data_IF_234272426133
#
_entry.id   IF_234272426133
#
_cell.length_a   1.000
_cell.length_b   1.000
_cell.length_c   1.000
_cell.angle_alpha   90.00
_cell.angle_beta   90.00
_cell.angle_gamma   90.00
#
_symmetry.space_group_name_H-M   'P 1'
#
loop_
_entity.id
_entity.type
_entity.pdbx_description
1 polymer ?
#
# COMPACT_ATOMS: atom_id res chain seq x y z
N UNK A 1 27.06 -43.86 -13.11
CA UNK A 1 26.38 -42.76 -12.40
C UNK A 1 26.37 -41.41 -12.12
N UNK A 2 25.39 -40.22 -13.09
CA UNK A 2 25.38 -38.84 -12.30
C UNK A 2 24.39 -39.02 -12.20
N UNK A 3 23.19 -39.00 -11.41
CA UNK A 3 22.32 -38.60 -11.16
C UNK A 3 22.30 -36.84 -10.99
N UNK A 4 21.80 -36.17 -12.13
CA UNK A 4 22.32 -34.74 -12.01
C UNK A 4 20.59 -35.00 -10.84
N UNK A 5 20.91 -33.85 -10.30
CA UNK A 5 20.41 -33.02 -8.72
C UNK A 5 19.00 -32.14 -10.07
N UNK A 6 18.72 -32.90 -10.09
CA UNK A 6 17.04 -32.10 -10.81
C UNK A 6 16.59 -30.69 -9.76
N UNK A 7 17.27 -29.47 -10.13
CA UNK A 7 17.16 -28.95 -8.59
C UNK A 7 15.56 -27.98 -9.37
N UNK A 8 15.04 -28.79 -8.13
CA UNK A 8 13.39 -28.24 -8.54
C UNK A 8 13.11 -26.88 -8.58
N UNK A 9 12.86 -26.38 -9.78
CA UNK A 9 12.71 -24.83 -10.27
C UNK A 9 11.83 -24.13 -8.88
N UNK A 10 12.05 -23.42 -8.03
CA UNK A 10 10.91 -23.45 -6.70
C UNK A 10 10.45 -22.00 -7.82
N UNK A 11 9.01 -22.05 -7.31
CA UNK A 11 7.51 -21.34 -7.86
C UNK A 11 6.69 -20.62 -6.92
N UNK A 12 6.32 -19.28 -7.11
CA UNK A 12 5.46 -18.57 -5.84
C UNK A 12 4.40 -19.42 -6.83
N UNK A 13 3.24 -19.55 -5.89
CA UNK A 13 1.48 -19.47 -6.34
C UNK A 13 0.64 -17.99 -5.84
N UNK A 14 0.30 -17.86 -7.14
CA UNK A 14 0.03 -16.78 -7.07
C UNK A 14 -1.87 -16.56 -5.88
N UNK A 15 -1.59 -16.29 -4.70
CA UNK A 15 -2.46 -15.88 -3.67
C UNK A 15 -2.60 -15.30 -2.79
N UNK A 16 -2.98 -14.47 -1.96
CA UNK A 16 -3.60 -13.66 -1.06
C UNK A 16 -2.40 -13.72 -0.15
N UNK A 17 -1.44 -13.60 0.67
CA UNK A 17 -1.06 -13.65 1.94
C UNK A 17 -2.03 -12.84 3.50
N UNK A 18 -1.81 -13.41 4.87
CA UNK A 18 -2.22 -13.01 5.34
C UNK A 18 -1.47 -13.66 6.81
N UNK A 19 -1.17 -12.32 7.74
CA UNK A 19 -0.77 -12.66 8.84
C UNK A 19 -1.24 -12.13 9.98
N UNK A 20 -1.15 -12.57 10.78
CA UNK A 20 -2.51 -12.15 12.34
C UNK A 20 -0.92 -11.50 13.00
N UNK A 21 -0.76 -9.99 13.42
CA UNK A 21 0.62 -9.56 14.44
C UNK A 21 -0.30 -9.57 15.73
N UNK A 22 0.20 -10.14 16.56
CA UNK A 22 0.04 -9.88 17.63
C UNK A 22 1.13 -9.46 18.54
N UNK A 23 0.87 -9.09 19.52
CA UNK A 23 1.56 -8.58 20.72
C UNK A 23 1.22 -9.96 22.36
N UNK A 24 2.20 -10.20 23.31
CA UNK A 24 1.67 -10.43 24.36
C UNK A 24 0.70 -10.23 25.08
N UNK A 25 -0.29 -10.98 25.24
CA UNK A 25 -1.47 -10.22 26.04
C UNK A 25 -1.34 -9.78 26.97
N UNK A 26 -0.52 -10.08 27.79
CA UNK A 26 0.50 -9.37 28.99
C UNK A 26 0.64 -8.31 29.22
N UNK A 27 1.72 -7.62 27.94
CA UNK A 27 2.10 -6.80 27.49
C UNK A 27 1.60 -5.64 27.83
N UNK A 28 2.39 -4.69 28.91
CA UNK A 28 2.05 -3.52 29.29
C UNK A 28 1.64 -2.48 28.47
N UNK A 29 0.79 -1.28 28.46
CA UNK A 29 0.70 -0.22 27.88
C UNK A 29 1.75 0.46 27.59
N UNK A 30 2.64 1.11 26.25
CA UNK A 30 3.47 1.57 26.09
C UNK A 30 3.57 2.80 26.78
N UNK A 31 4.45 3.40 28.04
CA UNK A 31 4.74 4.51 28.64
C UNK A 31 4.92 5.47 27.40
N UNK A 32 3.80 6.40 26.74
CA UNK A 32 4.63 7.14 25.75
C UNK A 32 4.28 8.01 26.23
N UNK A 33 3.60 8.80 27.20
CA UNK A 33 3.93 10.10 28.29
C UNK A 33 4.98 10.38 28.90
N UNK A 34 5.96 8.91 29.19
CA UNK A 34 7.15 9.40 29.69
C UNK A 34 8.35 9.96 28.54
N UNK A 35 8.31 9.51 26.91
CA UNK A 35 8.66 9.94 26.49
C UNK A 35 8.82 11.87 25.88
N UNK A 36 9.97 11.95 25.62
CA UNK A 36 9.93 13.54 25.15
C UNK A 36 9.64 13.54 23.94
N UNK A 37 8.75 15.20 23.92
CA UNK A 37 7.71 15.80 22.81
C UNK A 37 8.66 16.43 21.90
N UNK A 38 10.04 16.78 22.42
CA UNK A 38 10.87 17.85 21.70
C UNK A 38 11.83 17.75 21.11
N UNK A 39 12.49 16.23 21.28
CA UNK A 39 13.78 15.96 20.82
C UNK A 39 13.97 14.52 20.44
N UNK A 40 13.92 14.32 19.44
CA UNK A 40 13.69 12.89 18.74
C UNK A 40 14.80 12.99 18.00
N UNK A 41 15.07 11.55 18.32
CA UNK A 41 16.33 10.85 17.47
C UNK A 41 16.03 11.20 16.30
N UNK A 42 16.60 11.53 14.92
CA UNK A 42 16.84 11.10 13.83
C UNK A 42 17.97 10.96 12.53
N UNK A 43 17.45 9.88 12.06
CA UNK A 43 18.58 9.19 11.23
C UNK A 43 18.14 9.71 9.85
N UNK A 44 19.17 10.03 9.11
CA UNK A 44 18.89 9.90 7.65
C UNK A 44 18.10 8.53 7.10
N UNK A 45 17.38 8.68 5.95
CA UNK A 45 16.40 7.50 5.59
C UNK A 45 16.88 6.36 5.01
N UNK A 46 18.65 6.61 4.81
CA UNK A 46 19.75 5.54 3.95
C UNK A 46 19.95 5.00 5.29
N UNK A 47 19.95 5.81 6.56
CA UNK A 47 20.48 4.69 7.66
C UNK A 47 19.19 4.67 8.81
N UNK A 48 18.22 4.75 8.39
CA UNK A 48 16.75 4.46 9.32
C UNK A 48 16.40 3.01 9.27
N UNK A 49 17.38 1.93 9.12
CA UNK A 49 17.26 0.92 9.85
C UNK A 49 18.12 0.22 10.61
N UNK A 50 17.24 -1.00 11.20
CA UNK A 50 18.57 -1.42 12.87
C UNK A 50 18.88 -3.05 12.28
N UNK A 51 19.54 -3.70 13.03
CA UNK A 51 19.76 -4.93 12.91
C UNK A 51 18.81 -5.82 12.72
N UNK A 52 17.71 -5.75 13.20
CA UNK A 52 16.65 -6.76 13.33
C UNK A 52 16.45 -7.21 11.84
N UNK A 53 16.37 -8.74 11.47
CA UNK A 53 16.27 -9.50 10.22
C UNK A 53 17.22 -8.66 8.92
N UNK A 54 18.54 -8.18 9.28
CA UNK A 54 19.29 -7.33 8.57
C UNK A 54 19.96 -8.06 7.33
N UNK A 55 20.13 -9.49 8.06
CA UNK A 55 20.54 -10.45 7.07
C UNK A 55 19.21 -10.63 5.67
N UNK A 56 18.27 -11.09 5.79
CA UNK A 56 17.18 -11.40 5.15
C UNK A 56 16.51 -9.92 4.20
N UNK A 57 17.06 -8.55 4.96
CA UNK A 57 17.00 -7.35 4.28
C UNK A 57 17.65 -7.02 2.63
N UNK A 58 19.02 -7.84 3.28
CA UNK A 58 20.31 -7.66 2.76
C UNK A 58 19.66 -8.67 1.14
N UNK A 59 19.80 -9.69 1.47
CA UNK A 59 19.31 -10.65 0.66
C UNK A 59 18.24 -10.28 -0.33
N UNK A 60 17.07 -9.88 -0.03
CA UNK A 60 16.44 -9.37 -1.19
C UNK A 60 16.74 -8.60 -1.89
N UNK A 61 17.63 -7.03 -1.28
CA UNK A 61 17.92 -5.69 -2.12
C UNK A 61 19.00 -6.60 -2.98
N UNK A 62 19.90 -7.39 -2.38
CA UNK A 62 20.88 -8.03 -3.25
C UNK A 62 19.94 -8.16 -4.71
N UNK A 63 18.54 -9.49 -4.51
CA UNK A 63 18.14 -9.46 -5.67
C UNK A 63 17.56 -8.75 -6.41
N UNK A 64 17.14 -7.48 -6.01
CA UNK A 64 16.69 -6.63 -6.52
C UNK A 64 17.75 -5.75 -7.47
N UNK A 65 18.52 -5.81 -7.04
CA UNK A 65 19.73 -4.91 -7.49
C UNK A 65 20.13 -5.72 -8.73
N UNK A 66 20.11 -7.26 -9.32
CA UNK A 66 20.08 -8.00 -9.70
C UNK A 66 19.11 -7.57 -11.26
N UNK A 67 18.38 -7.07 -10.85
CA UNK A 67 17.34 -6.46 -12.07
C UNK A 67 17.85 -5.07 -12.93
N UNK A 68 18.87 -4.14 -12.19
CA UNK A 68 18.91 -3.57 -12.57
C UNK A 68 20.09 -3.32 -14.06
N UNK A 69 20.27 -4.86 -14.44
CA UNK A 69 20.51 -5.01 -15.91
C UNK A 69 19.99 -5.20 -16.73
N UNK A 70 18.51 -5.76 -16.24
CA UNK A 70 17.44 -6.07 -17.20
C UNK A 70 16.45 -4.95 -17.90
N UNK A 71 16.77 -4.62 -19.09
CA UNK A 71 15.75 -3.24 -19.73
C UNK A 71 14.65 -3.45 -19.63
N UNK A 72 13.63 -2.01 -19.21
CA UNK A 72 12.50 -2.06 -18.28
C UNK A 72 11.45 -2.84 -19.24
N UNK A 73 11.35 -2.48 -20.44
CA UNK A 73 10.57 -2.87 -21.16
C UNK A 73 10.39 -4.73 -21.04
N UNK A 74 11.83 -5.45 -21.34
CA UNK A 74 11.74 -6.65 -21.29
C UNK A 74 11.46 -7.14 -19.57
N UNK A 75 11.96 -6.24 -18.30
CA UNK A 75 11.10 -6.80 -17.19
C UNK A 75 9.75 -6.70 -17.18
N UNK A 76 9.00 -5.58 -17.80
CA UNK A 76 7.85 -5.66 -17.91
C UNK A 76 6.88 -6.59 -18.38
N UNK A 77 7.76 -6.98 -19.68
CA UNK A 77 6.75 -8.12 -20.33
C UNK A 77 7.07 -9.27 -19.91
N UNK A 78 8.56 -9.93 -19.14
CA UNK A 78 8.71 -11.26 -18.56
C UNK A 78 7.60 -10.87 -17.22
N UNK A 79 7.34 -9.96 -16.24
CA UNK A 79 7.05 -9.53 -15.05
C UNK A 79 4.68 -10.15 -15.68
N UNK A 80 4.77 -9.45 -16.50
CA UNK A 80 3.58 -10.00 -17.08
C UNK A 80 2.92 -10.68 -17.66
N UNK A 81 3.78 -11.31 -18.20
CA UNK A 81 3.75 -12.92 -18.99
C UNK A 81 3.75 -14.07 -17.52
N UNK A 82 4.36 -13.84 -16.75
CA UNK A 82 4.51 -14.86 -15.50
C UNK A 82 3.96 -14.69 -14.43
N UNK A 83 3.20 -13.22 -14.12
CA UNK A 83 1.94 -12.73 -13.16
C UNK A 83 0.87 -11.87 -13.67
N UNK A 84 0.25 -12.83 -14.17
CA UNK A 84 -0.94 -12.11 -15.18
C UNK A 84 -2.28 -11.53 -14.45
N UNK A 85 -2.27 -11.73 -13.47
CA UNK A 85 -3.05 -11.21 -12.71
C UNK A 85 -2.87 -9.32 -11.91
N UNK A 86 -1.56 -9.80 -12.18
CA UNK A 86 -0.68 -8.60 -11.32
C UNK A 86 -0.02 -7.15 -12.75
N UNK A 87 -0.88 -7.55 -13.81
CA UNK A 87 -0.44 -6.81 -15.06
C UNK A 87 -1.56 -5.19 -15.13
N UNK A 88 -1.23 -4.39 -15.63
CA UNK A 88 -1.19 -2.71 -14.85
C UNK A 88 -2.69 -2.80 -16.53
N UNK A 89 -3.30 -2.12 -16.04
CA UNK A 89 -4.61 -1.66 -16.95
C UNK A 89 -6.18 -2.09 -16.27
N UNK A 90 -7.11 -1.20 -16.71
CA UNK A 90 -8.07 -1.71 -16.03
C UNK A 90 -9.12 -3.16 -15.86
N UNK A 91 -9.25 -3.74 -15.07
CA UNK A 91 -10.01 -4.99 -14.78
C UNK A 91 -11.39 -4.86 -14.43
N UNK A 92 -11.80 -5.51 -15.43
CA UNK A 92 -13.27 -5.65 -15.83
C UNK A 92 -14.48 -4.66 -14.53
N UNK A 93 -14.04 -4.21 -13.56
CA UNK A 93 -15.10 -3.76 -12.71
C UNK A 93 -14.51 -2.05 -12.12
N UNK A 94 -12.97 -1.98 -12.65
CA UNK A 94 -12.89 -0.89 -11.70
C UNK A 94 -11.15 -0.10 -12.49
N UNK A 95 -11.47 1.09 -12.46
CA UNK A 95 -10.41 1.61 -13.70
C UNK A 95 -9.18 1.60 -13.60
N UNK A 96 -8.75 1.14 -11.71
CA UNK A 96 -7.30 0.23 -12.19
C UNK A 96 -7.63 -0.69 -11.17
N UNK A 97 -6.38 -1.23 -10.42
CA UNK A 97 -6.92 -2.89 -9.72
C UNK A 97 -6.55 -2.07 -8.49
N UNK A 98 -6.48 -1.00 -7.70
CA UNK A 98 -6.66 -0.87 -6.36
C UNK A 98 -7.53 -1.40 -5.98
N UNK A 99 -8.66 -1.34 -6.29
CA UNK A 99 -10.21 -1.57 -5.77
C UNK A 99 -9.85 -3.09 -5.85
N UNK A 100 -9.21 -3.43 -6.31
CA UNK A 100 -9.29 -5.08 -6.19
C UNK A 100 -8.63 -5.06 -4.82
N UNK A 101 -7.50 -4.94 -4.65
CA UNK A 101 -6.24 -5.11 -3.61
C UNK A 101 -7.71 -5.32 -2.31
N UNK A 102 -7.60 -3.70 -2.31
CA UNK A 102 -8.58 -3.06 -0.84
C UNK A 102 -9.72 -4.60 -0.57
N UNK A 103 -10.56 -4.61 -1.64
CA UNK A 103 -11.13 -5.30 -1.86
C UNK A 103 -11.21 -6.78 -0.85
N UNK A 104 -9.63 -7.21 -1.72
CA UNK A 104 -9.45 -8.96 -1.75
C UNK A 104 -8.76 -8.70 -0.06
N UNK A 105 -8.14 -7.90 0.71
CA UNK A 105 -7.47 -7.19 1.80
C UNK A 105 -8.19 -7.02 2.74
N UNK A 106 -9.83 -6.12 2.66
CA UNK A 106 -10.17 -6.64 3.80
C UNK A 106 -11.52 -8.04 3.50
N UNK A 107 -11.91 -8.41 2.68
CA UNK A 107 -12.34 -10.16 2.56
C UNK A 107 -11.45 -10.83 3.58
N UNK A 108 -9.81 -11.09 2.88
CA UNK A 108 -8.99 -12.47 4.03
C UNK A 108 -8.93 -11.98 5.61
N UNK A 109 -9.02 -10.68 5.89
CA UNK A 109 -8.70 -10.53 7.65
C UNK A 109 -10.11 -10.06 8.15
N UNK A 110 -11.47 -10.06 7.25
CA UNK A 110 -12.88 -10.10 8.19
C UNK A 110 -13.00 -8.71 8.21
N UNK A 111 -12.47 -7.61 7.53
CA UNK A 111 -13.62 -6.53 7.77
C UNK A 111 -14.88 -6.54 7.93
N UNK A 112 -15.10 -6.93 6.41
CA UNK A 112 -16.53 -6.96 6.00
C UNK A 112 -17.26 -7.89 7.20
N UNK A 113 -16.81 -8.88 7.44
CA UNK A 113 -17.38 -9.60 8.96
C UNK A 113 -17.56 -8.24 9.79
N UNK A 114 -16.83 -7.89 10.37
CA UNK A 114 -16.93 -6.83 11.59
C UNK A 114 -17.69 -5.71 11.19
N UNK A 115 -18.32 -5.42 9.75
CA UNK A 115 -18.54 -3.53 9.26
C UNK A 115 -20.24 -4.05 9.13
N UNK A 116 -20.32 -5.47 8.95
CA UNK A 116 -21.70 -6.59 8.91
C UNK A 116 -22.18 -6.48 10.77
N UNK A 117 -21.41 -6.89 11.26
CA UNK A 117 -21.58 -6.68 12.48
C UNK A 117 -22.38 -5.39 13.23
N UNK A 118 -21.65 -4.50 13.19
CA UNK A 118 -21.70 -3.10 13.78
C UNK A 118 -23.30 -2.55 13.00
N UNK A 119 -23.10 -2.77 11.46
CA UNK A 119 -24.20 -1.98 11.04
C UNK A 119 -25.27 -3.10 10.69
N UNK A 120 -25.65 -4.54 11.34
CA UNK A 120 -26.80 -4.88 11.44
C UNK A 120 -27.54 -4.58 12.70
N UNK A 121 -26.69 -4.09 13.93
CA UNK A 121 -27.10 -3.87 15.10
C UNK A 121 -28.31 -5.22 15.87
N UNK A 122 -28.95 -4.23 17.00
CA UNK A 122 -29.66 -5.40 17.24
C UNK A 122 -31.10 -5.30 16.93
N UNK A 123 -31.29 -4.33 15.84
CA UNK A 123 -32.69 -4.37 15.67
C UNK A 123 -32.40 -4.38 14.20
N UNK A 124 -33.49 -4.99 13.14
CA UNK A 124 -33.18 -5.16 11.88
C UNK A 124 -34.41 -3.99 11.23
N UNK A 125 -35.00 -3.25 11.81
CA UNK A 125 -35.64 -2.17 11.46
C UNK A 125 -35.33 -1.02 11.03
N UNK A 126 -34.03 -0.74 11.18
CA UNK A 126 -33.49 0.98 10.70
C UNK A 126 -32.20 0.50 9.74
N UNK A 127 -31.73 0.91 8.34
CA UNK A 127 -30.40 0.56 8.66
C UNK A 127 -29.58 2.04 9.05
N UNK A 128 -28.47 1.36 9.56
CA UNK A 128 -27.65 1.92 10.05
C UNK A 128 -26.55 3.26 9.18
N UNK A 129 -26.42 4.06 9.37
CA UNK A 129 -25.97 5.01 8.89
C UNK A 129 -24.20 4.59 8.54
N UNK A 130 -23.37 4.79 7.40
CA UNK A 130 -22.05 4.23 7.07
C UNK A 130 -20.98 5.03 6.49
N UNK A 131 -19.68 5.90 7.09
CA UNK A 131 -18.99 6.26 6.80
C UNK A 131 -17.78 5.44 6.54
N UNK A 132 -16.83 6.31 5.44
CA UNK A 132 -15.66 5.35 5.14
C UNK A 132 -15.06 7.08 4.78
N UNK A 133 -13.35 6.86 5.35
CA UNK A 133 -12.69 7.80 4.46
C UNK A 133 -11.59 7.99 3.64
N UNK A 134 -11.28 8.24 2.46
CA UNK A 134 -10.40 7.50 1.55
C UNK A 134 -9.10 8.41 1.50
N UNK A 135 -8.18 8.31 1.91
CA UNK A 135 -6.49 8.82 2.48
C UNK A 135 -5.74 9.13 1.60
N UNK A 136 -5.20 10.00 0.88
CA UNK A 136 -4.03 10.23 -0.16
C UNK A 136 -4.89 9.05 -1.48
N UNK A 137 -6.39 8.76 -1.56
CA UNK A 137 -7.28 8.00 -2.22
C UNK A 137 -7.03 8.41 -3.34
N UNK A 138 -6.87 9.60 -3.71
CA UNK A 138 -7.14 9.79 -5.60
C UNK A 138 -6.29 8.93 -6.24
N UNK A 139 -7.21 8.43 -7.68
CA UNK A 139 -8.07 8.73 -7.94
C UNK A 139 -9.54 9.08 -7.70
N UNK A 140 -9.43 7.64 -7.14
CA UNK A 140 -10.14 7.51 -6.07
C UNK A 140 -11.49 5.92 -6.84
N UNK A 141 -10.01 5.05 -6.69
CA UNK A 141 -10.53 3.07 -6.84
C UNK A 141 -11.18 3.10 -5.40
N UNK A 142 -10.25 3.03 -4.46
CA UNK A 142 -10.88 2.82 -3.60
C UNK A 142 -11.87 3.15 -2.87
N UNK A 143 -12.54 4.73 -2.82
CA UNK A 143 -13.87 4.82 -3.04
C UNK A 143 -14.87 4.34 -4.00
N UNK A 144 -14.59 4.23 -5.23
CA UNK A 144 -15.45 4.06 -6.41
C UNK A 144 -15.60 2.22 -5.90
N UNK A 145 -14.55 1.34 -5.42
CA UNK A 145 -15.01 -0.17 -4.77
C UNK A 145 -15.78 -0.07 -3.63
N UNK A 146 -15.45 0.93 -2.56
CA UNK A 146 -15.89 0.65 -1.35
C UNK A 146 -17.67 0.86 -2.31
N UNK A 147 -17.85 2.01 -2.53
CA UNK A 147 -19.69 2.41 -3.05
C UNK A 147 -20.32 1.00 -3.97
N UNK A 148 -19.53 0.19 -4.75
CA UNK A 148 -19.86 -0.71 -5.48
C UNK A 148 -20.19 -2.14 -4.16
N UNK A 149 -19.15 -1.73 -3.76
CA UNK A 149 -19.51 -3.42 -2.67
C UNK A 149 -20.18 -3.18 -1.51
N UNK A 150 -20.78 -1.45 -1.16
CA UNK A 150 -21.55 -1.21 -0.09
C UNK A 150 -22.98 -1.93 -0.67
N UNK A 151 -23.46 -0.93 -2.02
CA UNK A 151 -24.49 -1.35 -3.03
C UNK A 151 -24.81 -3.02 -2.72
N UNK A 152 -23.71 -3.80 -3.32
CA UNK A 152 -23.76 -5.42 -3.08
C UNK A 152 -24.39 -5.97 -1.94
N UNK A 153 -23.98 -5.45 -0.79
CA UNK A 153 -24.30 -5.52 0.79
C UNK A 153 -25.54 -5.13 1.30
N UNK A 154 -26.35 -4.25 0.50
CA UNK A 154 -27.19 -3.46 0.95
C UNK A 154 -27.19 -2.45 1.31
N UNK A 155 -26.29 -1.88 1.56
CA UNK A 155 -26.08 -0.73 2.63
C UNK A 155 -26.31 0.40 2.04
N UNK A 156 -27.58 1.02 2.04
CA UNK A 156 -28.25 2.65 1.03
C UNK A 156 -27.74 3.75 1.95
N UNK A 157 -27.47 3.59 3.08
CA UNK A 157 -26.91 5.08 4.10
C UNK A 157 -25.34 5.28 3.86
N UNK A 158 -24.73 5.30 2.77
CA UNK A 158 -23.11 5.13 2.69
C UNK A 158 -22.55 6.87 2.30
N UNK A 159 -21.83 7.02 3.48
CA UNK A 159 -21.28 8.06 2.87
C UNK A 159 -19.45 8.44 2.67
N UNK A 160 -18.94 8.61 1.26
CA UNK A 160 -17.72 8.60 1.58
C UNK A 160 -17.04 10.02 2.14
N UNK A 161 -15.95 10.17 2.34
CA UNK A 161 -15.06 11.66 2.92
C UNK A 161 -13.78 11.39 2.14
N UNK A 162 -13.00 12.13 1.39
CA UNK A 162 -11.48 12.01 0.82
C UNK A 162 -11.07 13.23 0.62
N UNK A 163 -10.24 12.45 0.95
CA UNK A 163 -8.78 13.79 0.74
C UNK A 163 -7.39 13.30 0.35
N UNK A 164 -7.01 14.05 -0.88
CA UNK A 164 -5.51 13.79 -1.92
C UNK A 164 -5.41 15.12 -2.08
N UNK A 165 -3.94 15.01 -2.70
CA UNK A 165 -3.79 16.51 -2.70
C UNK A 165 -4.28 17.10 -4.41
N UNK A 166 -4.56 17.75 -3.77
CA UNK A 166 -5.24 19.12 -4.99
C UNK A 166 -4.58 19.32 -6.08
N UNK A 167 -5.03 19.14 -7.58
CA UNK A 167 -4.00 19.73 -8.68
C UNK A 167 -3.04 19.38 -9.50
N UNK A 168 -2.84 18.18 -8.42
CA UNK A 168 -1.04 16.90 -9.21
C UNK A 168 -2.61 15.62 -10.06
N UNK A 169 -1.93 16.14 -11.39
CA UNK A 169 -2.01 15.35 -12.07
C UNK A 169 -1.96 13.94 -11.87
N UNK A 170 -3.59 13.37 -12.00
CA UNK A 170 -3.23 11.78 -11.88
C UNK A 170 -3.74 11.31 -10.44
N UNK A 171 -3.57 12.16 -9.62
CA UNK A 171 -3.99 11.96 -8.21
C UNK A 171 -4.92 13.19 -7.53
N UNK A 172 -6.07 13.85 -8.58
CA UNK A 172 -7.12 14.66 -8.67
C UNK A 172 -8.44 13.33 -8.47
N UNK A 173 -9.47 13.49 -8.05
CA UNK A 173 -10.31 12.15 -7.63
C UNK A 173 -11.06 12.60 -9.33
N UNK A 174 -12.09 11.18 -9.50
CA UNK A 174 -12.56 10.94 -10.50
C UNK A 174 -13.78 12.01 -10.47
N UNK A 175 -14.06 12.36 -11.88
CA UNK A 175 -14.73 13.71 -11.91
C UNK A 175 -16.60 13.06 -11.47
N UNK A 176 -16.54 11.73 -10.97
CA UNK A 176 -18.21 11.19 -10.91
C UNK A 176 -18.17 11.06 -9.63
N UNK A 177 -17.18 10.80 -8.91
CA UNK A 177 -17.02 10.92 -7.26
C UNK A 177 -17.13 12.63 -7.00
N UNK A 178 -17.02 13.13 -7.29
CA UNK A 178 -17.03 14.95 -7.14
C UNK A 178 -18.30 15.45 -7.36
N UNK A 179 -18.95 14.15 -8.14
CA UNK A 179 -20.24 15.39 -8.43
C UNK A 179 -21.45 14.07 -7.93
N UNK A 180 -20.97 13.11 -7.15
CA UNK A 180 -21.52 12.31 -5.94
C UNK A 180 -22.26 13.26 -5.05
N UNK A 181 -23.53 13.07 -4.15
CA UNK A 181 -24.22 13.74 -3.19
C UNK A 181 -23.18 12.55 -1.85
N UNK A 182 -23.47 11.77 -2.61
CA UNK A 182 -22.74 10.30 -1.24
C UNK A 182 -20.68 10.85 -1.07
N UNK A 183 -20.59 11.71 -1.83
CA UNK A 183 -19.14 11.64 -1.44
C UNK A 183 -18.12 13.02 -0.93
N UNK A 184 -17.95 13.30 -0.23
CA UNK A 184 -17.34 14.94 0.26
C UNK A 184 -15.97 14.84 0.05
N UNK A 185 -15.13 15.55 -0.89
CA UNK A 185 -14.04 15.67 -1.10
C UNK A 185 -13.61 17.22 -0.36
N UNK A 186 -12.79 16.83 0.96
CA UNK A 186 -11.98 18.18 1.50
C UNK A 186 -10.21 18.42 0.78
N UNK A 187 -9.39 19.38 0.69
CA UNK A 187 -8.35 19.66 0.68
C UNK A 187 -7.55 20.06 1.68
N UNK A 188 -8.14 20.18 3.39
CA UNK A 188 -7.25 20.19 4.14
C UNK A 188 -7.81 22.27 4.39
N UNK A 189 -6.90 22.48 5.86
CA UNK A 189 -7.18 23.79 5.99
C UNK A 189 -6.59 24.19 4.95
N UNK A 190 -5.65 24.41 4.19
CA UNK A 190 -4.65 25.22 3.47
C UNK A 190 -5.48 25.29 1.89
N UNK A 191 -5.91 24.18 1.72
CA UNK A 191 -6.48 23.76 0.43
C UNK A 191 -5.51 22.82 -0.63
N UNK A 192 -4.47 22.18 0.22
CA UNK A 192 -3.46 21.49 -0.81
C UNK A 192 -3.83 19.74 -0.52
N UNK A 193 -4.60 19.64 0.45
CA UNK A 193 -4.91 18.28 0.49
C UNK A 193 -3.80 17.29 0.58
N UNK A 194 -2.19 17.90 1.50
CA UNK A 194 -1.22 17.35 1.81
C UNK A 194 -1.21 16.98 3.13
N UNK A 195 -1.03 15.41 3.14
CA UNK A 195 -1.04 14.32 4.23
C UNK A 195 -0.07 15.18 4.97
N UNK A 196 0.67 15.87 5.05
CA UNK A 196 2.04 15.89 5.82
C UNK A 196 1.43 17.16 6.83
N UNK A 197 0.59 18.02 5.92
CA UNK A 197 0.27 19.24 7.58
C UNK A 197 -0.80 18.32 8.24
N UNK A 198 -0.70 18.27 10.02
CA UNK A 198 -1.55 17.51 10.74
C UNK A 198 -2.33 18.71 10.46
N UNK A 199 -2.78 20.49 10.34
CA UNK A 199 -4.05 21.03 10.41
C UNK A 199 -4.59 20.21 9.49
N UNK A 200 -4.30 19.63 8.18
CA UNK A 200 -5.16 19.23 6.98
C UNK A 200 -5.74 17.56 7.45
N UNK A 201 -5.11 17.25 8.32
CA UNK A 201 -5.72 16.10 9.15
C UNK A 201 -6.59 16.34 10.02
N UNK A 202 -6.40 17.18 10.87
CA UNK A 202 -7.55 17.89 12.17
C UNK A 202 -9.01 18.84 11.41
N UNK A 203 -8.79 19.18 9.88
CA UNK A 203 -9.54 19.96 9.41
C UNK A 203 -10.99 18.66 8.68
N UNK A 204 -10.30 17.76 8.51
CA UNK A 204 -10.15 16.14 7.66
C UNK A 204 -11.29 15.79 9.17
N UNK A 205 -10.77 15.78 10.07
CA UNK A 205 -11.44 15.12 11.57
C UNK A 205 -12.71 16.02 12.18
N UNK A 206 -12.40 17.71 12.01
CA UNK A 206 -13.19 18.49 12.78
C UNK A 206 -14.96 18.15 11.49
N UNK A 207 -14.63 18.23 10.39
CA UNK A 207 -15.80 18.53 9.24
C UNK A 207 -16.44 16.85 9.34
N UNK A 208 -15.62 15.75 9.85
CA UNK A 208 -16.47 14.53 9.84
C UNK A 208 -16.87 14.15 11.54
N UNK A 209 -16.67 15.04 12.24
CA UNK A 209 -16.58 15.05 13.71
C UNK A 209 -18.26 14.05 14.39
N UNK A 210 -19.43 14.19 13.33
CA UNK A 210 -20.85 13.86 13.47
C UNK A 210 -21.04 12.40 12.73
N UNK A 211 -20.30 12.21 11.84
CA UNK A 211 -20.22 10.95 10.89
C UNK A 211 -19.67 9.69 11.39
N UNK A 212 -20.40 8.95 11.11
CA UNK A 212 -20.46 7.31 11.62
C UNK A 212 -18.78 6.62 10.92
N UNK A 213 -17.62 7.31 10.70
CA UNK A 213 -16.98 6.77 10.18
C UNK A 213 -15.87 5.42 11.01
N UNK A 214 -16.65 4.48 10.23
CA UNK A 214 -16.50 3.18 10.67
C UNK A 214 -15.38 2.44 9.67
N UNK A 215 -15.20 2.56 8.43
CA UNK A 215 -13.95 2.78 7.65
C UNK A 215 -12.87 3.62 7.16
N UNK A 216 -11.68 3.67 7.31
CA UNK A 216 -10.48 4.41 6.54
C UNK A 216 -10.05 3.57 5.96
N UNK A 217 -9.55 4.09 4.99
CA UNK A 217 -8.51 3.38 3.63
C UNK A 217 -7.12 4.15 3.51
N UNK A 218 -6.53 3.88 2.94
CA UNK A 218 -5.45 4.85 2.74
C UNK A 218 -4.42 3.74 1.45
N UNK A 219 -4.03 4.15 0.54
CA UNK A 219 -3.15 3.94 -0.34
C UNK A 219 -2.22 4.82 -1.24
N UNK A 220 -1.52 6.07 0.20
CA UNK A 220 -0.56 6.85 -0.52
C UNK A 220 0.56 6.54 -0.51
N UNK A 221 1.32 7.07 -1.70
CA UNK A 221 2.63 6.52 -2.02
C UNK A 221 3.31 7.72 -3.07
N UNK A 222 3.87 7.92 -3.67
CA UNK A 222 4.57 8.40 -4.14
C UNK A 222 6.01 7.29 -5.49
N UNK A 223 6.44 7.97 -6.62
CA UNK A 223 7.22 7.40 -7.13
C UNK A 223 8.84 7.37 -6.62
N UNK A 224 9.56 6.40 -6.35
CA UNK A 224 10.93 6.19 -6.03
C UNK A 224 11.57 5.95 -6.76
N UNK A 225 12.71 6.64 -7.41
CA UNK A 225 13.78 6.46 -8.49
C UNK A 225 14.66 4.85 -8.14
N UNK A 226 14.56 4.26 -9.56
CA UNK A 226 14.99 2.87 -9.25
C UNK A 226 16.06 2.75 -8.65
N UNK A 227 17.20 3.51 -8.70
CA UNK A 227 18.66 3.49 -7.63
C UNK A 227 18.22 3.84 -6.39
N UNK A 228 17.27 4.01 -5.57
CA UNK A 228 16.90 4.10 -4.45
C UNK A 228 15.37 3.53 -3.77
N UNK A 229 15.31 2.55 -4.95
CA UNK A 229 14.15 1.81 -4.38
C UNK A 229 13.63 0.75 -3.38
N UNK A 230 14.60 0.41 -2.90
CA UNK A 230 15.52 -0.31 -2.07
C UNK A 230 15.06 0.08 -0.57
N UNK A 231 15.21 1.38 -0.74
CA UNK A 231 14.50 2.76 0.70
C UNK A 231 13.16 3.07 0.59
N UNK A 232 12.48 2.73 -0.36
CA UNK A 232 11.10 2.91 -0.19
C UNK A 232 10.03 3.06 1.21
N UNK A 233 10.59 1.97 2.01
CA UNK A 233 10.08 1.69 3.48
C UNK A 233 10.57 3.00 4.12
N UNK A 234 11.60 3.48 4.49
CA UNK A 234 12.25 4.49 4.95
C UNK A 234 11.80 6.21 4.37
N UNK A 235 11.98 6.34 3.26
CA UNK A 235 11.49 7.28 2.58
C UNK A 235 9.83 7.80 2.27
N UNK A 236 9.28 6.75 2.84
CA UNK A 236 7.68 6.91 2.58
C UNK A 236 7.14 6.78 4.19
N UNK A 237 8.44 6.92 5.29
CA UNK A 237 7.81 7.30 6.24
C UNK A 237 7.09 7.81 6.76
N UNK A 238 7.17 9.38 6.78
CA UNK A 238 6.00 9.91 7.25
C UNK A 238 4.81 10.35 6.43
N UNK A 239 4.86 9.44 5.17
CA UNK A 239 3.24 9.28 4.62
C UNK A 239 2.76 8.54 5.08
N UNK A 240 3.53 7.47 5.32
CA UNK A 240 2.76 6.26 6.01
C UNK A 240 2.41 6.59 7.53
N UNK A 241 3.11 7.47 8.30
CA UNK A 241 2.75 7.52 9.82
C UNK A 241 1.26 9.06 9.53
N UNK A 242 1.49 9.81 8.28
CA UNK A 242 1.03 10.51 8.24
C UNK A 242 -1.27 9.86 8.03
N UNK A 243 -0.58 8.74 7.28
CA UNK A 243 -1.79 7.95 6.78
C UNK A 243 -2.75 7.37 8.07
N UNK A 244 -1.79 7.03 8.66
CA UNK A 244 -1.89 6.27 10.62
C UNK A 244 -2.77 6.81 11.42
N UNK A 245 -2.24 8.09 11.79
CA UNK A 245 -2.61 9.15 12.18
C UNK A 245 -3.99 9.45 12.22
N UNK A 246 -3.54 10.05 10.79
CA UNK A 246 -5.07 10.41 10.27
C UNK A 246 -6.30 9.25 10.96
N UNK A 247 -6.10 7.93 10.26
CA UNK A 247 -7.04 7.20 10.88
C UNK A 247 -7.15 7.06 12.34
N UNK A 248 -6.33 7.05 13.07
CA UNK A 248 -6.83 7.38 14.45
C UNK A 248 -7.61 8.37 14.94
N UNK A 249 -7.72 9.44 14.34
CA UNK A 249 -8.52 10.43 14.44
C UNK A 249 -9.82 10.53 13.98
N UNK A 250 -9.74 9.81 12.83
CA UNK A 250 -11.16 9.79 12.27
C UNK A 250 -11.85 8.83 12.77
N UNK A 251 -11.94 7.67 12.87
CA UNK A 251 -12.63 6.11 13.42
C UNK A 251 -13.13 6.30 14.89
N UNK A 252 -14.28 5.84 14.77
CA UNK A 252 -14.76 5.85 15.64
C UNK A 252 -15.16 4.34 16.44
N UNK A 253 -14.78 4.22 17.44
CA UNK A 253 -14.67 2.38 18.37
C UNK A 253 -15.62 1.61 17.59
N UNK A 254 -14.64 0.26 17.00
CA UNK A 254 -15.22 -0.53 16.30
C UNK A 254 -15.03 -0.61 14.57
N UNK A 255 -14.37 0.47 14.53
CA UNK A 255 -14.43 1.05 13.44
C UNK A 255 -12.85 0.23 12.94
N UNK A 256 -12.63 -0.39 10.88
CA UNK A 256 -11.92 -0.86 10.25
C UNK A 256 -10.48 0.39 10.00
N UNK A 257 -9.22 -0.26 9.64
CA UNK A 257 -8.56 0.60 9.23
C UNK A 257 -8.02 -0.25 8.04
N UNK A 258 -7.52 0.31 6.67
CA UNK A 258 -6.23 -0.39 5.49
C UNK A 258 -5.55 0.12 5.41
N UNK A 259 -4.45 0.17 5.35
CA UNK A 259 -3.42 1.12 4.97
C UNK A 259 -2.32 0.47 4.17
N UNK A 260 -1.84 1.28 2.80
CA UNK A 260 -0.79 1.02 2.04
C UNK A 260 0.61 0.54 2.93
N UNK A 261 1.13 0.05 2.93
CA UNK A 261 2.69 -0.18 3.11
C UNK A 261 3.58 -0.54 2.43
N UNK A 262 5.06 -0.78 2.37
CA UNK A 262 5.73 -1.45 1.72
C UNK A 262 6.98 -2.23 2.57
N UNK A 263 7.91 -2.33 2.38
CA UNK A 263 8.62 -3.49 4.00
C UNK A 263 8.22 -2.54 5.10
N UNK A 264 8.57 -3.62 5.90
CA UNK A 264 8.73 -3.24 6.90
C UNK A 264 9.93 -4.13 8.08
N UNK A 265 10.56 -3.68 7.61
CA UNK A 265 12.01 -3.66 8.53
C UNK A 265 12.39 -2.80 9.39
N UNK A 266 12.20 -1.37 9.33
CA UNK A 266 12.45 -0.31 10.01
C UNK A 266 12.04 -0.66 11.35
N UNK A 267 12.70 0.54 12.29
CA UNK A 267 12.03 0.77 13.34
C UNK A 267 10.70 1.41 13.55
N UNK A 268 10.32 2.42 12.67
CA UNK A 268 9.60 3.19 12.54
C UNK A 268 8.18 2.21 12.14
N UNK A 269 8.31 1.47 11.50
CA UNK A 269 7.13 0.46 10.90
C UNK A 269 6.82 -0.48 11.61
N UNK A 270 8.08 -1.10 12.46
CA UNK A 270 7.70 -1.87 13.49
C UNK A 270 7.22 -1.21 14.80
N UNK A 271 7.42 -0.10 14.86
CA UNK A 271 6.68 1.06 16.11
C UNK A 271 5.05 0.96 15.46
N UNK A 272 4.60 1.48 14.27
CA UNK A 272 3.49 1.35 13.98
C UNK A 272 2.63 0.36 14.18
N UNK A 273 3.40 -0.71 14.22
CA UNK A 273 2.25 -2.12 14.07
C UNK A 273 2.20 -2.94 15.64
N UNK A 274 3.38 -1.76 15.75
CA UNK A 274 3.25 -2.42 17.79
C UNK A 274 1.88 -1.93 18.33
N UNK A 275 2.24 -0.36 17.72
CA UNK A 275 1.37 0.57 18.70
C UNK A 275 0.02 0.12 18.41
N UNK A 276 -0.46 -0.26 17.24
CA UNK A 276 -1.31 -0.91 16.12
C UNK A 276 -1.61 -2.08 17.34
N UNK A 277 -1.42 -2.65 17.53
CA UNK A 277 -1.51 -3.87 18.42
C UNK A 277 -2.55 -3.55 19.78
N UNK A 278 -2.27 -2.46 20.14
CA UNK A 278 -2.97 -1.72 21.49
C UNK A 278 -4.30 -1.23 21.18
N UNK A 279 -4.29 -0.89 20.00
CA UNK A 279 -5.52 0.38 19.29
C UNK A 279 -6.67 -0.32 18.51
N UNK A 280 -5.93 -1.75 18.21
CA UNK A 280 -7.17 -2.59 17.68
C UNK A 280 -7.19 -3.52 18.05
N UNK A 281 -8.35 -4.25 18.10
CA UNK A 281 -8.73 -5.78 18.71
C UNK A 281 -7.90 -6.70 17.68
N UNK A 282 -7.82 -6.80 16.06
CA UNK A 282 -6.98 -7.39 15.59
C UNK A 282 -6.26 -6.35 14.78
N UNK A 283 -4.91 -6.64 13.87
CA UNK A 283 -4.19 -6.23 13.24
C UNK A 283 -3.63 -7.82 12.61
N UNK A 284 -3.64 -7.14 10.96
CA UNK A 284 -3.08 -8.06 10.16
C UNK A 284 -2.38 -7.28 9.03
N UNK A 285 -1.59 -7.89 8.61
CA UNK A 285 -0.64 -7.88 7.35
C UNK A 285 -0.85 -8.58 6.24
N UNK A 286 -2.05 -7.82 5.38
CA UNK A 286 -2.52 -8.56 4.00
C UNK A 286 -1.49 -8.65 2.93
N UNK A 287 -0.82 -9.40 1.89
CA UNK A 287 -0.22 -9.08 0.85
C UNK A 287 -1.23 -9.31 -0.16
N UNK A 288 -2.48 -8.99 -0.93
CA UNK A 288 -3.34 -9.44 -1.55
C UNK A 288 -2.51 -9.63 -3.18
N UNK A 289 -3.28 -10.91 -3.68
CA UNK A 289 -2.69 -11.37 -5.06
C UNK A 289 -2.73 -10.38 -6.55
N UNK A 290 -3.16 -9.36 -5.94
CA UNK A 290 -3.31 -8.22 -7.29
C UNK A 290 -2.25 -6.92 -6.93
N UNK A 291 -1.84 -7.15 -5.72
CA UNK A 291 -0.29 -6.62 -5.63
C UNK A 291 0.86 -7.54 -5.99
N UNK A 292 1.31 -7.08 -6.47
CA UNK A 292 2.39 -8.08 -7.42
C UNK A 292 3.58 -8.63 -6.64
N UNK A 293 3.55 -10.06 -6.73
CA UNK A 293 4.53 -10.88 -5.74
C UNK A 293 6.02 -10.33 -5.78
N UNK A 294 6.73 -9.40 -6.83
CA UNK A 294 7.61 -9.18 -6.83
C UNK A 294 8.02 -7.44 -6.52
N UNK A 295 6.63 -6.78 -6.26
CA UNK A 295 7.53 -5.47 -5.23
C UNK A 295 6.89 -6.12 -3.39
N UNK A 296 7.31 -4.82 -2.71
CA UNK A 296 7.40 -4.58 -1.33
C UNK A 296 6.19 -4.55 -0.74
N UNK A 297 5.06 -4.02 -1.71
CA UNK A 297 3.69 -3.50 -1.40
C UNK A 297 2.94 -4.66 -0.28
N UNK A 298 2.26 -3.90 0.33
CA UNK A 298 1.55 -4.65 1.59
C UNK A 298 0.67 -3.95 2.22
N UNK A 299 -0.55 -4.86 2.70
CA UNK A 299 -1.27 -3.59 3.49
C UNK A 299 -1.60 -4.45 5.13
N UNK A 300 -1.61 -3.22 6.25
CA UNK A 300 -1.79 -3.33 7.29
C UNK A 300 -3.21 -2.45 7.32
N UNK A 301 -3.77 -4.35 7.93
CA UNK A 301 -5.21 -3.89 8.08
C UNK A 301 -5.33 -4.22 9.74
N UNK A 302 -6.41 -3.10 10.39
CA UNK A 302 -5.96 -3.21 11.72
C UNK A 302 -8.20 -3.42 12.05
N UNK A 303 -8.61 -4.41 12.67
CA UNK A 303 -9.98 -4.37 12.99
C UNK A 303 -10.80 -4.11 13.89
N UNK A 304 -11.17 -3.05 14.20
CA UNK A 304 -12.28 -3.35 15.82
C UNK A 304 -11.22 -1.80 16.50
N UNK A 305 -11.47 -0.97 16.25
CA UNK A 305 -10.44 0.31 16.78
C UNK A 305 -11.16 0.17 18.13
N UNK A 306 -10.20 0.50 19.27
CA UNK A 306 -10.93 0.68 20.59
C UNK A 306 -10.91 2.17 21.22
N UNK A 307 -9.53 2.98 20.37
CA UNK A 307 -9.59 4.19 20.42
C UNK A 307 -8.23 4.61 21.28
N UNK A 308 -7.69 5.77 21.48
CA UNK A 308 -6.28 6.37 22.26
C UNK A 308 -6.58 5.41 23.66
N UNK A 309 -5.94 4.63 24.64
CA UNK A 309 -5.89 4.48 26.05
C UNK A 309 -5.30 5.67 26.61
N UNK A 310 -5.47 6.55 26.60
CA UNK A 310 -5.49 8.17 27.25
C UNK A 310 -4.88 9.01 26.15
N UNK A 311 -5.65 10.70 26.94
CA UNK A 311 -5.01 11.91 26.21
C UNK A 311 -3.78 11.92 25.57
N UNK A 312 -2.67 11.37 26.83
CA UNK A 312 -1.55 11.75 26.73
C UNK A 312 -0.77 11.17 25.69
N UNK A 313 -1.43 9.80 24.93
CA UNK A 313 -1.09 8.80 23.91
C UNK A 313 -1.38 9.58 22.79
N UNK A 314 -2.50 10.51 22.37
CA UNK A 314 -3.25 11.22 21.24
C UNK A 314 -2.27 12.67 21.09
N UNK A 315 -1.92 13.37 22.32
CA UNK A 315 -0.57 14.30 22.57
C UNK A 315 0.81 13.72 21.77
N UNK A 316 0.99 12.62 22.39
CA UNK A 316 2.53 12.38 22.07
C UNK A 316 2.35 12.02 20.40
N UNK A 317 1.66 11.01 19.79
CA UNK A 317 1.12 11.41 18.36
C UNK A 317 1.47 11.88 17.53
N UNK A 318 0.61 13.01 18.05
CA UNK A 318 0.53 14.24 17.23
C UNK A 318 1.98 14.90 17.45
N UNK A 319 2.28 15.42 18.75
CA UNK A 319 3.95 15.56 18.72
C UNK A 319 5.04 15.22 18.21
N UNK A 320 4.68 14.09 17.67
CA UNK A 320 5.67 13.19 17.43
C UNK A 320 5.56 13.36 15.20
N UNK A 321 4.53 13.36 14.94
CA UNK A 321 4.36 13.79 13.44
C UNK A 321 4.53 15.61 13.46
N UNK A 322 4.48 16.45 14.03
CA UNK A 322 4.78 17.92 13.81
C UNK A 322 6.52 18.18 14.77
N UNK A 323 6.66 17.30 15.24
CA UNK A 323 8.35 17.58 15.63
C UNK A 323 9.21 16.58 15.35
N UNK A 324 9.22 15.27 15.07
CA UNK A 324 9.63 14.58 14.48
C UNK A 324 10.08 14.11 13.52
N UNK A 325 9.33 15.15 12.54
CA UNK A 325 9.35 15.15 10.85
C UNK A 325 9.58 16.38 10.87
N UNK A 326 10.99 16.69 10.38
CA UNK A 326 11.22 17.90 10.19
C UNK A 326 11.52 18.46 8.72
N UNK A 327 11.84 17.04 7.59
CA UNK A 327 11.82 17.12 6.57
C UNK A 327 11.08 15.87 5.84
N UNK A 328 11.69 15.51 4.72
CA UNK A 328 11.38 14.23 3.89
C UNK A 328 12.62 13.52 3.85
N UNK A 329 13.88 13.54 4.27
CA UNK A 329 15.21 13.25 4.03
C UNK A 329 15.25 12.54 5.77
N UNK A 330 14.87 12.73 6.54
CA UNK A 330 15.27 12.34 8.02
C UNK A 330 14.01 11.20 8.86
N UNK A 331 14.01 10.13 9.22
CA UNK A 331 12.85 9.33 9.75
C UNK A 331 13.66 9.07 11.31
N UNK A 332 12.70 9.79 12.46
CA UNK A 332 12.55 10.12 13.60
C UNK A 332 12.27 8.78 14.69
N UNK A 333 12.50 8.21 15.28
CA UNK A 333 12.80 7.56 16.40
C UNK A 333 11.40 7.51 17.11
N UNK A 334 10.08 6.57 16.52
CA UNK A 334 8.88 6.83 17.53
C UNK A 334 8.80 5.97 18.83
N UNK A 335 9.60 4.68 19.30
CA UNK A 335 9.79 4.41 20.08
C UNK A 335 10.99 3.58 20.66
N UNK A 336 11.62 3.52 22.13
CA UNK A 336 12.78 3.49 21.94
C UNK A 336 12.70 1.53 21.75
N UNK A 337 13.14 0.85 20.33
CA UNK A 337 13.71 -0.56 20.20
C UNK A 337 12.93 -1.70 21.05
N UNK A 338 14.00 -1.34 22.23
CA UNK A 338 13.93 -2.73 22.71
C UNK A 338 12.34 -2.91 23.15
N UNK A 339 11.25 -1.89 23.65
CA UNK A 339 10.27 -1.83 23.67
C UNK A 339 9.26 -2.82 22.94
N UNK A 340 9.58 -3.03 21.74
CA UNK A 340 9.49 -4.06 20.13
C UNK A 340 10.12 -5.40 20.55
N UNK A 341 10.88 -5.11 21.10
CA UNK A 341 12.04 -6.09 20.99
C UNK A 341 12.07 -7.23 21.86
N UNK A 342 11.40 -6.89 22.62
CA UNK A 342 11.27 -7.87 24.36
C UNK A 342 10.04 -8.65 24.37
N UNK A 343 9.06 -7.87 22.94
CA UNK A 343 7.66 -8.85 22.76
C UNK A 343 7.48 -9.80 22.08
N UNK A 344 7.98 -11.10 22.48
CA UNK A 344 8.33 -12.74 21.97
C UNK A 344 7.40 -12.50 21.21
N UNK A 345 6.35 -12.56 21.44
CA UNK A 345 5.35 -12.96 20.15
C UNK A 345 4.67 -11.60 19.59
N UNK A 346 5.21 -10.67 19.63
CA UNK A 346 4.70 -10.10 18.55
C UNK A 346 6.23 -9.93 17.37
N UNK A 347 7.53 -9.74 17.95
CA UNK A 347 8.41 -10.34 17.41
C UNK A 347 8.72 -11.48 16.32
N UNK A 348 8.18 -12.70 16.92
CA UNK A 348 7.93 -13.99 16.50
C UNK A 348 7.01 -13.74 15.32
N UNK A 349 5.92 -13.00 15.21
CA UNK A 349 4.82 -12.75 13.76
C UNK A 349 5.25 -12.02 13.40
N UNK A 350 6.06 -10.94 13.43
CA UNK A 350 7.01 -9.57 12.44
C UNK A 350 8.21 -10.84 11.74
N UNK A 351 8.66 -11.43 12.08
CA UNK A 351 9.79 -12.04 11.77
C UNK A 351 9.50 -13.28 10.68
N UNK A 352 8.13 -13.89 10.90
CA UNK A 352 7.44 -14.74 10.06
C UNK A 352 6.82 -14.03 8.97
N UNK A 353 6.08 -13.45 9.10
CA UNK A 353 5.31 -11.83 8.26
C UNK A 353 6.78 -11.91 7.46
N UNK A 354 7.63 -11.22 8.00
CA UNK A 354 8.75 -10.59 7.09
C UNK A 354 9.27 -11.65 6.21
N UNK A 355 9.64 -12.84 6.73
CA UNK A 355 10.58 -14.02 5.92
C UNK A 355 9.41 -14.63 5.09
N UNK A 356 8.47 -15.02 5.20
CA UNK A 356 7.12 -15.61 3.86
C UNK A 356 7.39 -14.34 3.33
N UNK A 357 7.17 -13.03 3.50
CA UNK A 357 6.95 -12.13 2.11
C UNK A 357 8.69 -12.23 1.08
N UNK A 358 9.48 -11.85 1.74
CA UNK A 358 10.57 -11.72 1.51
C UNK A 358 11.00 -13.13 0.81
N UNK A 359 10.98 -14.44 1.21
CA UNK A 359 11.31 -15.29 0.74
C UNK A 359 10.35 -15.44 -0.92
N UNK A 360 9.07 -15.23 -0.99
CA UNK A 360 8.12 -15.27 -1.97
C UNK A 360 8.42 -14.41 -2.97
N UNK A 361 8.66 -12.93 -2.76
CA UNK A 361 9.00 -12.07 -3.47
C UNK A 361 10.52 -12.43 -4.42
N UNK A 362 11.39 -12.61 -3.73
CA UNK A 362 12.99 -13.58 -3.83
C UNK A 362 12.69 -14.43 -5.37
N UNK A 363 12.34 -15.57 -4.75
CA UNK A 363 11.38 -16.64 -5.76
C UNK A 363 11.27 -15.65 -6.87
N UNK A 364 10.13 -15.22 -6.54
CA UNK A 364 9.58 -14.60 -7.81
C UNK A 364 10.37 -13.21 -9.01
N UNK A 365 11.25 -12.72 -8.21
CA UNK A 365 12.28 -12.14 -8.67
C UNK A 365 13.31 -12.83 -9.55
N UNK A 366 13.58 -13.77 -8.90
CA UNK A 366 14.68 -14.73 -9.71
C UNK A 366 14.20 -15.80 -10.60
N UNK A 367 12.42 -15.69 -10.80
CA UNK A 367 11.76 -16.25 -12.29
C UNK A 367 11.93 -15.28 -13.18
N UNK A 368 11.73 -14.03 -12.52
CA UNK A 368 11.80 -12.97 -14.00
C UNK A 368 13.21 -12.87 -14.35
N UNK A 369 14.15 -12.79 -13.62
CA UNK A 369 15.56 -12.78 -14.02
C UNK A 369 16.00 -13.96 -14.81
N UNK A 370 15.47 -15.57 -14.77
CA UNK A 370 15.77 -16.72 -15.33
C UNK A 370 14.79 -16.60 -16.49
N UNK A 371 13.74 -15.67 -17.21
CA UNK A 371 13.11 -15.87 -17.92
C UNK A 371 13.15 -14.41 -18.86
N UNK A 372 13.88 -13.67 -18.44
CA UNK A 372 14.04 -12.35 -18.87
C UNK A 372 15.24 -12.02 -20.58
N UNK A 373 16.16 -13.19 -20.91
CA UNK A 373 17.00 -13.46 -21.77
C UNK A 373 15.99 -13.55 -22.88
N UNK A 374 15.23 -14.67 -22.80
CA UNK A 374 13.98 -15.70 -23.58
C UNK A 374 13.37 -14.55 -24.29
N UNK A 375 12.66 -13.64 -23.59
CA UNK A 375 11.83 -12.11 -23.45
C UNK A 375 12.23 -11.37 -24.14
N UNK A 376 13.30 -10.95 -23.81
CA UNK A 376 14.57 -10.11 -24.73
C UNK A 376 14.63 -10.66 -26.50
N UNK A 377 15.13 -11.62 -26.57
CA UNK A 377 15.23 -12.15 -28.20
C UNK A 377 13.69 -12.21 -28.75
N UNK A 378 12.49 -12.65 -27.75
CA UNK A 378 11.28 -11.96 -28.77
C UNK A 378 11.00 -10.72 -28.99
N UNK A 379 11.09 -10.06 -28.23
CA UNK A 379 11.01 -8.88 -28.28
C UNK A 379 11.70 -7.98 -29.11
N UNK A 380 13.16 -8.44 -29.29
CA UNK A 380 13.97 -8.22 -30.44
C UNK A 380 13.36 -8.56 -31.90
N UNK A 381 13.20 -10.22 -32.05
CA UNK A 381 12.51 -10.38 -33.09
C UNK A 381 11.16 -9.84 -33.72
N UNK A 382 9.95 -9.18 -32.83
CA UNK A 382 9.23 -8.25 -33.39
C UNK A 382 9.13 -7.24 -33.54
N UNK A 383 10.57 -6.37 -33.09
CA UNK A 383 10.62 -5.34 -33.46
C UNK A 383 11.80 -5.04 -34.75
N UNK A 384 12.60 -6.40 -35.31
CA UNK A 384 13.04 -6.03 -36.91
C UNK A 384 11.81 -6.99 -37.54
N UNK A 385 10.95 -7.60 -37.15
CA UNK A 385 9.90 -8.34 -38.33
C UNK A 385 8.91 -6.63 -38.33
N UNK A 386 8.61 -5.99 -37.50
CA UNK A 386 8.40 -4.99 -37.54
C UNK A 386 8.39 -3.76 -38.51
N UNK A 387 10.12 -3.36 -38.79
CA UNK A 387 10.75 -2.68 -39.43
C UNK A 387 11.21 -3.63 -40.36
N UNK A 388 11.43 -4.42 -40.94
CA UNK A 388 10.90 -5.31 -42.44
C UNK A 388 9.37 -4.70 -42.81
N UNK A 389 8.74 -4.72 -42.41
CA UNK A 389 7.12 -4.75 -42.82
C UNK A 389 6.92 -3.12 -43.13
N UNK A 390 7.41 -2.67 -42.35
CA UNK A 390 7.35 -0.75 -42.40
C UNK A 390 8.56 -0.32 -44.04
N UNK A 391 9.32 -0.73 -44.00
CA UNK A 391 10.79 -0.54 -45.11
C UNK A 391 9.82 -0.88 -46.29
N UNK A 392 9.05 -2.22 -45.97
CA UNK A 392 8.58 -2.97 -47.23
C UNK A 392 7.28 -1.85 -47.61
N UNK A 393 6.36 -1.21 -46.78
CA UNK A 393 5.25 -0.67 -47.01
C UNK A 393 6.01 0.87 -47.52
N UNK A 394 7.28 1.23 -47.12
CA UNK A 394 7.33 2.77 -47.27
C UNK A 394 8.29 2.31 -49.16
N UNK A 395 8.71 1.03 -49.24
CA UNK A 395 9.38 0.62 -50.67
C UNK A 395 8.08 0.31 -51.43
N UNK A 396 6.74 0.19 -51.25
CA UNK A 396 5.85 0.57 -52.00
C UNK A 396 5.30 1.91 -52.79
N UNK A 397 5.24 2.73 -52.14
CA UNK A 397 4.88 3.68 -51.90
C UNK A 397 6.06 4.70 -53.04
N UNK A 398 7.12 4.17 -52.90
CA UNK A 398 8.15 5.22 -54.47
C UNK A 398 8.47 4.33 -55.10
N UNK A 399 7.28 3.36 -55.83
CA UNK A 399 7.02 3.45 -57.36
C UNK A 399 6.77 4.31 -57.78
N UNK A 400 7.56 5.10 -59.01
CA UNK A 400 6.97 6.01 -60.34
C UNK A 400 5.60 5.65 -60.99
N UNK A 401 4.89 6.28 -60.97
CA UNK A 401 3.98 5.75 -62.08
C UNK A 401 4.49 6.18 -63.54
N UNK A 402 4.70 4.86 -64.83
CA UNK A 402 5.07 5.08 -65.51
C UNK A 402 3.72 5.59 -66.14
N UNK A 403 4.32 6.33 -66.90
CA UNK A 403 3.48 7.50 -68.40
C UNK A 403 3.43 6.42 -69.44
N UNK A 404 1.67 5.82 -69.18
CA UNK A 404 1.48 5.73 -70.68
C UNK A 404 0.90 7.10 -71.87
N UNK A 405 1.82 7.12 -72.78
CA UNK A 405 1.42 7.42 -73.48
C UNK A 405 0.94 6.92 -74.70
N UNK A 406 -0.46 6.70 -75.58
CA UNK A 406 -1.03 6.21 -76.13
C UNK A 406 -2.09 6.79 -77.10
N UNK A 407 -1.46 6.82 -78.20
CA UNK A 407 -1.99 7.64 -79.51
C UNK A 407 -2.92 8.73 -79.37
#
# INVERSE_FOLDING_TARGET
MRRGERTMKKTVEDRSLEFLIRRDMDAELPPLASLSCENFTRHHWRDAFDDEQAALREEVWAVKSRLDTIPAGVYTATRNKLFTLAASGEQRHFSNRAGHKLLESMESTGVWMELLKLLRGKSLKRPRDFAFADLCGGPGSFSQALFQASRRQGWRHVHGYGMTLAGVSGLDWYGHLLKSPQFTCTYGLDGTGDIFQLSNIDCLASITKAAPMLLVVADGGFHVDFSIANYQETISSRIMYGQWLAALKLLRKGGCFVLKLFDTFSPLSRAVLYLSSFLYRRVHIAKPRHSRVVNSERYLVCVGFLGYPSEQWSRYLDSFYEQGFVDNEHVPELLPREWCLEDAVFMSDMRDMNTAVATNQMIALRMIIDAAPSVAEKLQAKEADKKAAAEFDEGIESAPGQSEDGE
#
